data_IF_656151386670
#
_entry.id   IF_656151386670
#
_cell.length_a   1.000
_cell.length_b   1.000
_cell.length_c   1.000
_cell.angle_alpha   90.00
_cell.angle_beta   90.00
_cell.angle_gamma   90.00
#
_symmetry.space_group_name_H-M   'P 1'
#
loop_
_entity.id
_entity.type
_entity.pdbx_description
1 polymer ?
#
# COMPACT_ATOMS: atom_id res chain seq x y z
N UNK A 1 24.05 -19.50 -20.32
CA UNK A 1 23.94 -20.90 -18.82
C UNK A 1 24.31 -20.27 -17.91
N UNK A 2 25.48 -19.69 -17.32
CA UNK A 2 25.05 -19.31 -15.77
C UNK A 2 24.49 -18.95 -14.91
N UNK A 3 23.17 -17.90 -15.74
CA UNK A 3 22.40 -16.75 -15.23
C UNK A 3 20.90 -17.66 -15.46
N UNK A 4 20.43 -18.56 -15.94
CA UNK A 4 19.55 -20.04 -15.42
C UNK A 4 19.98 -20.63 -14.62
N UNK A 5 21.49 -20.90 -13.78
CA UNK A 5 21.51 -22.14 -12.93
C UNK A 5 21.26 -21.06 -11.49
N UNK A 6 21.54 -19.87 -11.80
CA UNK A 6 21.54 -18.76 -10.46
C UNK A 6 20.45 -18.68 -10.11
N UNK A 7 19.55 -18.40 -11.18
CA UNK A 7 17.83 -18.51 -10.94
C UNK A 7 17.36 -19.74 -10.20
N UNK A 8 17.50 -20.69 -11.05
CA UNK A 8 17.26 -21.74 -10.49
C UNK A 8 17.62 -22.18 -8.58
N UNK A 9 18.59 -21.83 -8.41
CA UNK A 9 19.15 -21.86 -7.57
C UNK A 9 18.62 -21.19 -6.49
N UNK A 10 18.16 -20.10 -6.77
CA UNK A 10 17.64 -19.07 -5.87
C UNK A 10 15.53 -19.10 -5.63
N UNK A 11 15.37 -19.87 -6.96
CA UNK A 11 14.25 -20.16 -6.76
C UNK A 11 13.85 -21.51 -5.78
N UNK A 12 15.06 -22.27 -5.40
CA UNK A 12 15.08 -23.64 -4.89
C UNK A 12 14.92 -23.03 -3.63
N UNK A 13 15.46 -22.32 -3.31
CA UNK A 13 16.09 -21.68 -1.67
C UNK A 13 14.53 -21.43 -0.92
N UNK A 14 13.80 -20.34 -2.03
CA UNK A 14 12.76 -20.00 -2.28
C UNK A 14 11.43 -20.67 -1.22
N UNK A 15 11.41 -21.93 -2.12
CA UNK A 15 10.61 -23.18 -2.46
C UNK A 15 10.77 -23.99 -1.08
N UNK A 16 12.44 -24.04 -0.60
CA UNK A 16 12.63 -24.55 1.04
C UNK A 16 11.93 -23.98 1.77
N UNK A 17 12.37 -22.44 1.78
CA UNK A 17 12.00 -21.49 3.09
C UNK A 17 10.20 -21.33 2.49
N UNK A 18 9.92 -21.59 2.08
CA UNK A 18 8.43 -21.54 2.01
C UNK A 18 7.43 -23.09 2.43
N UNK A 19 7.88 -24.02 1.78
CA UNK A 19 7.89 -25.41 2.69
C UNK A 19 7.73 -25.48 3.99
N UNK A 20 8.89 -24.82 4.93
CA UNK A 20 9.12 -25.33 5.95
C UNK A 20 8.58 -24.14 6.87
N UNK A 21 7.87 -23.05 6.26
CA UNK A 21 7.14 -21.69 7.04
C UNK A 21 5.64 -22.43 6.68
N UNK A 22 5.15 -22.91 6.00
CA UNK A 22 3.63 -22.71 5.41
C UNK A 22 2.91 -23.93 6.28
N UNK A 23 3.52 -24.66 7.29
CA UNK A 23 2.72 -25.27 8.04
C UNK A 23 1.81 -24.53 9.41
N UNK A 24 2.92 -23.45 9.92
CA UNK A 24 2.34 -22.60 10.63
C UNK A 24 1.28 -21.63 10.87
N UNK A 25 1.81 -21.28 9.50
CA UNK A 25 0.51 -19.99 9.03
C UNK A 25 -1.31 -20.61 8.70
N UNK A 26 -0.71 -21.83 7.64
CA UNK A 26 -2.10 -22.69 6.99
C UNK A 26 -2.91 -23.45 8.21
N UNK A 27 -2.14 -23.74 9.39
CA UNK A 27 -3.36 -24.26 10.44
C UNK A 27 -3.62 -23.27 11.15
N UNK A 28 -3.19 -22.27 11.56
CA UNK A 28 -4.18 -21.31 11.96
C UNK A 28 -5.56 -20.39 11.17
N UNK A 29 -5.33 -20.86 9.78
CA UNK A 29 -6.56 -20.09 8.77
C UNK A 29 -6.48 -21.53 8.24
N UNK A 30 -6.90 -22.61 8.91
CA UNK A 30 -7.64 -23.94 8.15
C UNK A 30 -9.38 -23.99 8.95
N UNK A 31 -9.07 -23.86 10.39
CA UNK A 31 -10.64 -23.96 10.55
C UNK A 31 -11.54 -22.98 9.62
N UNK A 32 -10.96 -21.62 9.43
CA UNK A 32 -12.08 -20.79 9.10
C UNK A 32 -12.11 -20.96 7.62
N UNK A 33 -11.32 -21.33 6.81
CA UNK A 33 -11.50 -21.78 5.21
C UNK A 33 -12.31 -23.17 5.31
N UNK A 34 -12.01 -24.22 5.85
CA UNK A 34 -12.81 -25.23 5.92
C UNK A 34 -14.47 -24.78 6.40
N UNK A 35 -14.77 -24.24 7.22
CA UNK A 35 -16.26 -23.61 7.22
C UNK A 35 -16.53 -22.32 6.08
N UNK A 36 -15.64 -22.20 5.28
CA UNK A 36 -16.05 -21.62 3.72
C UNK A 36 -17.08 -22.74 2.54
N UNK A 37 -16.89 -23.72 2.93
CA UNK A 37 -17.62 -24.65 1.86
C UNK A 37 -19.12 -24.86 1.62
N UNK A 38 -19.71 -24.02 3.01
CA UNK A 38 -21.17 -24.09 3.59
C UNK A 38 -21.63 -22.20 2.97
N UNK A 39 -21.94 -22.35 1.61
CA UNK A 39 -22.29 -21.05 1.13
C UNK A 39 -22.27 -19.55 1.67
N UNK A 40 -20.81 -19.25 2.39
CA UNK A 40 -20.91 -17.72 2.49
C UNK A 40 -21.20 -17.10 1.43
N UNK A 41 -22.25 -15.88 1.78
CA UNK A 41 -22.25 -14.78 0.75
C UNK A 41 -21.16 -14.23 0.26
N UNK A 42 -20.58 -13.93 -1.19
CA UNK A 42 -19.33 -13.79 -1.22
C UNK A 42 -18.58 -12.37 -1.10
N UNK A 43 -18.99 -11.85 -0.41
CA UNK A 43 -18.54 -10.47 0.23
C UNK A 43 -17.79 -10.71 1.62
N UNK A 44 -18.57 -11.86 2.17
CA UNK A 44 -18.07 -12.16 3.74
C UNK A 44 -16.27 -12.71 3.92
N UNK A 45 -16.01 -12.93 3.13
CA UNK A 45 -14.44 -13.58 2.84
C UNK A 45 -12.79 -12.51 2.77
N UNK A 46 -13.58 -11.19 1.89
CA UNK A 46 -12.76 -10.45 2.18
C UNK A 46 -12.83 -8.69 2.98
N UNK A 47 -13.71 -8.67 3.79
CA UNK A 47 -14.38 -7.55 4.09
C UNK A 47 -13.64 -7.47 5.74
N UNK A 48 -13.16 -8.63 6.23
CA UNK A 48 -12.52 -9.25 7.82
C UNK A 48 -11.01 -8.96 7.44
N UNK A 49 -10.52 -9.16 6.30
CA UNK A 49 -8.80 -9.13 5.86
C UNK A 49 -8.75 -7.29 5.67
N UNK A 50 -10.01 -6.62 4.94
CA UNK A 50 -9.58 -5.12 4.49
C UNK A 50 -10.11 -4.55 5.92
N UNK A 51 -10.43 -4.92 7.11
CA UNK A 51 -10.44 -4.72 8.42
C UNK A 51 -9.29 -4.42 9.35
N UNK A 52 -8.62 -5.95 8.87
CA UNK A 52 -7.51 -6.07 9.88
C UNK A 52 -6.07 -5.38 9.22
N UNK A 53 -6.14 -5.20 8.28
CA UNK A 53 -5.44 -4.22 7.54
C UNK A 53 -5.18 -2.77 7.74
N UNK A 54 -6.71 -2.23 7.86
CA UNK A 54 -7.29 -0.88 8.22
C UNK A 54 -6.54 -0.68 9.48
N UNK A 55 -6.83 -1.58 10.51
CA UNK A 55 -6.87 -1.12 11.92
C UNK A 55 -5.11 -1.53 12.63
N UNK A 56 -4.22 -2.32 11.68
CA UNK A 56 -3.19 -2.43 11.51
C UNK A 56 -2.54 -1.10 11.17
N UNK A 57 -2.77 -0.74 9.77
CA UNK A 57 -2.45 0.66 9.67
C UNK A 57 -2.15 1.73 10.48
N UNK A 58 -3.64 1.78 10.99
CA UNK A 58 -3.94 2.91 11.78
C UNK A 58 -3.24 2.87 13.15
N UNK A 59 -2.98 1.62 13.42
CA UNK A 59 -2.11 1.01 15.05
C UNK A 59 -0.82 1.46 14.47
N UNK A 60 0.09 0.63 13.50
CA UNK A 60 1.35 1.34 13.22
C UNK A 60 1.31 2.85 12.64
N UNK A 61 0.70 3.69 12.63
CA UNK A 61 0.72 5.26 12.38
C UNK A 61 0.80 5.83 13.49
N UNK A 62 -0.30 5.42 14.70
CA UNK A 62 -0.65 5.99 15.74
C UNK A 62 0.99 5.57 17.17
N UNK A 63 1.33 4.36 16.86
CA UNK A 63 2.59 4.25 17.66
C UNK A 63 4.05 4.89 16.80
N UNK A 64 4.02 5.15 15.84
CA UNK A 64 5.00 5.70 15.34
C UNK A 64 4.96 7.16 15.44
N UNK A 65 3.96 7.67 15.80
CA UNK A 65 3.49 8.90 16.41
C UNK A 65 3.16 8.84 18.09
N UNK A 66 3.93 8.27 18.61
CA UNK A 66 3.46 8.23 20.23
C UNK A 66 4.98 9.13 20.86
N UNK A 67 4.46 9.52 21.92
CA UNK A 67 5.31 10.35 22.84
C UNK A 67 6.91 9.30 23.24
N UNK A 68 5.93 8.05 23.08
CA UNK A 68 7.11 7.32 24.46
C UNK A 68 7.66 6.64 23.25
N UNK A 69 9.28 6.43 23.57
CA UNK A 69 10.23 5.71 22.80
C UNK A 69 10.20 4.39 22.78
N UNK A 70 9.82 3.63 23.55
CA UNK A 70 9.48 2.51 23.81
C UNK A 70 8.04 2.17 22.29
N UNK A 71 6.91 2.53 22.60
CA UNK A 71 6.05 2.60 21.64
C UNK A 71 6.21 2.77 20.29
N UNK A 72 7.69 3.81 19.73
CA UNK A 72 7.82 4.00 18.42
C UNK A 72 8.72 3.07 18.52
N UNK A 73 9.65 2.40 18.89
CA UNK A 73 10.17 1.33 18.61
C UNK A 73 9.54 0.37 17.85
N UNK A 74 8.12 -0.13 18.61
CA UNK A 74 7.30 -1.35 18.88
C UNK A 74 6.72 -0.88 17.31
N UNK A 75 6.00 0.53 16.88
CA UNK A 75 5.37 0.85 15.69
C UNK A 75 6.77 0.38 14.49
N UNK A 76 7.72 0.60 15.02
CA UNK A 76 8.84 0.68 13.80
C UNK A 76 9.11 -1.05 13.21
N UNK A 77 8.89 -1.88 14.38
CA UNK A 77 9.01 -3.23 14.50
C UNK A 77 7.94 -3.83 13.70
N UNK A 78 6.74 -3.28 13.94
CA UNK A 78 4.96 -3.41 13.35
C UNK A 78 5.41 -3.23 12.00
N UNK A 79 5.76 -1.87 11.49
CA UNK A 79 5.82 -1.83 9.85
C UNK A 79 6.71 -2.65 9.58
N UNK A 80 8.09 -2.57 9.66
CA UNK A 80 8.77 -3.97 9.37
C UNK A 80 8.13 -5.33 9.21
N UNK A 81 7.44 -5.90 10.18
CA UNK A 81 6.54 -7.17 10.19
C UNK A 81 5.44 -6.84 8.90
N UNK A 82 5.25 -5.64 8.77
CA UNK A 82 4.10 -5.52 7.23
C UNK A 82 4.66 -5.53 6.41
N UNK A 83 6.27 -5.06 6.16
CA UNK A 83 6.78 -5.22 5.19
C UNK A 83 7.06 -7.08 4.72
N UNK A 84 7.64 -7.28 5.99
CA UNK A 84 7.82 -9.20 5.68
C UNK A 84 6.62 -9.58 5.13
N UNK A 85 5.39 -9.41 5.88
CA UNK A 85 4.27 -9.77 5.36
C UNK A 85 3.65 -9.79 3.74
N UNK A 86 4.34 -8.79 3.10
CA UNK A 86 3.98 -8.10 1.78
C UNK A 86 5.07 -9.36 1.09
N UNK A 87 6.53 -9.81 1.55
CA UNK A 87 7.63 -10.62 0.99
C UNK A 87 6.59 -12.09 1.23
N UNK A 88 6.19 -12.30 2.23
CA UNK A 88 5.23 -13.51 2.68
C UNK A 88 3.89 -14.17 1.91
N UNK A 89 3.31 -12.70 1.17
CA UNK A 89 2.08 -12.50 0.71
C UNK A 89 2.50 -13.25 -0.63
N UNK A 90 3.69 -12.50 -1.12
CA UNK A 90 4.12 -12.28 -2.72
C UNK A 90 4.57 -14.32 -2.92
N UNK A 91 5.29 -14.73 -1.80
CA UNK A 91 5.78 -16.24 -1.80
C UNK A 91 4.55 -17.00 -1.90
N UNK A 92 3.22 -16.89 -1.43
CA UNK A 92 2.25 -17.57 -1.83
C UNK A 92 1.81 -17.22 -2.93
N UNK A 93 1.73 -16.03 -3.92
CA UNK A 93 1.30 -15.91 -5.35
C UNK A 93 2.11 -16.39 -6.29
N UNK A 94 3.36 -16.72 -5.57
CA UNK A 94 4.84 -17.62 -6.82
C UNK A 94 4.26 -18.78 -6.60
N UNK A 95 3.02 -19.36 -5.88
CA UNK A 95 3.03 -20.67 -4.97
C UNK A 95 1.52 -21.21 -6.21
N UNK A 96 1.06 -20.14 -6.81
CA UNK A 96 -0.42 -20.44 -7.64
C UNK A 96 -0.29 -20.67 -8.88
N UNK A 97 1.36 -20.58 -9.48
CA UNK A 97 1.24 -20.48 -10.98
C UNK A 97 0.75 -19.12 -11.89
N UNK A 98 -0.12 -18.45 -11.05
CA UNK A 98 -0.75 -17.16 -11.89
C UNK A 98 0.40 -16.66 -12.52
N UNK A 99 1.12 -16.40 -11.73
CA UNK A 99 3.01 -15.82 -12.79
C UNK A 99 3.03 -16.03 -13.77
N UNK A 100 3.19 -17.38 -14.10
CA UNK A 100 3.79 -18.59 -15.38
C UNK A 100 2.71 -18.89 -16.29
N UNK A 101 1.45 -18.59 -15.60
CA UNK A 101 0.33 -18.90 -16.76
C UNK A 101 -0.42 -17.67 -16.97
N UNK A 102 -0.19 -16.37 -17.75
CA UNK A 102 -1.11 -15.17 -17.72
C UNK A 102 -2.20 -15.75 -18.74
N UNK A 103 -3.41 -15.04 -18.35
CA UNK A 103 -4.80 -14.78 -18.49
C UNK A 103 -4.61 -15.00 -19.96
N UNK A 104 -5.33 -15.42 -21.12
CA UNK A 104 -5.59 -15.39 -22.37
C UNK A 104 -6.19 -13.45 -22.76
N UNK A 105 -5.47 -13.64 -23.85
CA UNK A 105 -5.87 -12.13 -24.18
C UNK A 105 -5.11 -10.55 -23.19
N UNK A 106 -3.86 -11.40 -22.89
CA UNK A 106 -3.57 -10.11 -22.09
C UNK A 106 -3.08 -8.60 -23.29
N UNK A 107 -2.65 -7.30 -22.40
CA UNK A 107 -2.15 -6.50 -23.51
C UNK A 107 -0.57 -6.58 -23.15
N UNK A 108 0.28 -5.93 -24.13
CA UNK A 108 2.17 -5.51 -23.81
C UNK A 108 2.04 -4.79 -22.37
N UNK A 109 1.02 -4.46 -21.71
CA UNK A 109 0.65 -3.47 -20.27
C UNK A 109 0.56 -4.44 -19.30
N UNK A 110 0.31 -5.94 -19.80
CA UNK A 110 -0.09 -6.82 -18.72
C UNK A 110 1.57 -7.66 -18.60
N UNK A 111 2.23 -7.43 -19.59
CA UNK A 111 3.43 -8.28 -19.34
C UNK A 111 4.62 -8.23 -18.03
N UNK A 112 4.50 -6.81 -18.07
CA UNK A 112 5.14 -5.66 -17.35
C UNK A 112 4.71 -6.61 -15.41
N UNK A 113 3.35 -6.76 -15.57
CA UNK A 113 2.80 -7.17 -13.64
C UNK A 113 3.53 -7.97 -13.34
N UNK A 114 4.23 -8.95 -13.47
CA UNK A 114 5.16 -10.06 -12.85
C UNK A 114 6.15 -9.45 -12.49
N UNK A 115 7.16 -8.41 -12.92
CA UNK A 115 8.03 -7.55 -12.80
C UNK A 115 7.96 -6.47 -11.70
N UNK A 116 6.56 -6.14 -11.68
CA UNK A 116 6.45 -5.02 -10.70
C UNK A 116 6.07 -5.79 -9.40
N UNK A 117 5.63 -6.84 -9.36
CA UNK A 117 5.30 -8.05 -7.81
C UNK A 117 6.69 -7.84 -7.45
N UNK A 118 7.56 -8.32 -8.47
CA UNK A 118 8.87 -9.17 -7.86
C UNK A 118 9.99 -7.61 -7.39
N UNK A 119 9.34 -6.39 -8.01
CA UNK A 119 10.17 -5.42 -7.90
C UNK A 119 9.23 -4.79 -6.36
N UNK A 120 8.02 -4.90 -6.30
CA UNK A 120 7.15 -4.54 -4.70
C UNK A 120 8.00 -5.52 -3.64
N UNK A 121 7.98 -6.77 -4.27
CA UNK A 121 8.04 -7.78 -3.11
C UNK A 121 10.20 -7.38 -2.43
N UNK A 122 10.96 -7.52 -3.44
CA UNK A 122 12.19 -6.99 -3.27
C UNK A 122 12.19 -5.61 -2.16
N UNK A 123 12.01 -5.05 -2.71
CA UNK A 123 11.54 -3.23 -1.83
C UNK A 123 10.70 -3.34 -0.28
N UNK A 124 10.01 -4.22 0.00
CA UNK A 124 9.38 -4.50 0.70
C UNK A 124 10.12 -5.50 1.88
N UNK A 125 11.25 -6.50 1.01
CA UNK A 125 12.32 -6.67 1.90
C UNK A 125 13.31 -5.95 2.39
N UNK A 126 13.99 -5.13 1.60
CA UNK A 126 14.67 -4.20 1.94
C UNK A 126 14.31 -3.04 3.00
N UNK A 127 12.95 -2.39 2.58
CA UNK A 127 12.23 -1.63 3.66
C UNK A 127 12.31 -2.27 5.31
N UNK A 128 11.78 -3.79 5.50
CA UNK A 128 11.62 -4.23 6.33
C UNK A 128 12.83 -4.42 6.98
N UNK A 129 14.18 -4.97 6.51
CA UNK A 129 15.39 -4.43 7.10
C UNK A 129 16.00 -3.40 7.65
N UNK A 130 15.74 -2.30 6.98
CA UNK A 130 15.92 -0.83 7.11
C UNK A 130 15.16 -0.35 8.39
N UNK A 131 14.07 -0.80 8.42
CA UNK A 131 13.14 -0.64 9.34
C UNK A 131 13.28 -1.17 10.78
N UNK A 132 13.74 -2.44 10.65
CA UNK A 132 14.40 -3.45 11.84
C UNK A 132 15.99 -2.62 12.09
N UNK A 133 16.47 -2.09 11.64
CA UNK A 133 17.94 -1.33 11.58
C UNK A 133 17.01 -0.31 12.42
N UNK A 134 15.91 0.47 11.86
CA UNK A 134 15.99 1.94 12.67
C UNK A 134 15.14 1.62 13.79
N UNK A 135 14.64 0.76 14.30
CA UNK A 135 14.18 0.20 15.31
C UNK A 135 15.13 0.00 16.60
N UNK A 136 16.14 -0.38 15.82
CA UNK A 136 17.56 -0.67 16.83
C UNK A 136 18.13 0.33 17.36
N UNK A 137 18.52 1.30 16.47
CA UNK A 137 18.91 2.39 16.61
C UNK A 137 17.69 3.10 17.92
N UNK A 138 16.44 3.32 17.65
CA UNK A 138 15.65 4.24 18.19
C UNK A 138 15.92 3.75 19.69
N UNK A 139 15.65 2.34 19.67
CA UNK A 139 15.65 1.56 21.38
C UNK A 139 16.84 1.99 22.44
N UNK A 140 18.21 2.52 21.38
CA UNK A 140 19.22 3.16 22.86
C UNK A 140 19.07 5.12 22.82
N UNK A 141 17.40 5.42 22.02
CA UNK A 141 17.09 6.66 22.31
C UNK A 141 16.42 6.84 23.66
N UNK A 142 16.61 7.43 24.35
CA UNK A 142 15.71 8.11 25.33
C UNK A 142 14.40 9.38 25.05
N UNK A 143 15.11 10.02 24.09
CA UNK A 143 13.90 11.09 23.18
C UNK A 143 12.78 10.97 23.36
N UNK A 144 11.40 11.71 24.61
CA UNK A 144 10.33 12.30 24.06
C UNK A 144 9.83 12.99 23.33
N UNK A 145 9.09 12.71 22.05
CA UNK A 145 8.47 13.13 21.43
C UNK A 145 7.39 13.91 21.68
N UNK A 146 7.41 14.78 21.75
CA UNK A 146 6.29 16.52 22.17
C UNK A 146 5.77 17.08 21.24
N UNK A 147 4.65 16.34 20.12
CA UNK A 147 4.04 16.97 19.51
C UNK A 147 2.47 17.05 19.94
N UNK A 148 2.05 18.35 19.23
CA UNK A 148 1.18 18.60 19.09
C UNK A 148 -0.14 17.87 18.62
N UNK A 149 -1.48 18.38 18.41
CA UNK A 149 -2.39 17.42 17.36
C UNK A 149 -2.38 18.72 16.28
N UNK A 150 -2.27 19.70 16.03
CA UNK A 150 -2.32 20.58 15.04
C UNK A 150 -0.84 20.97 14.75
N UNK A 151 -0.53 20.78 13.60
CA UNK A 151 0.40 21.55 12.84
C UNK A 151 1.30 22.68 13.33
N UNK A 152 2.87 22.89 13.67
CA UNK A 152 3.31 24.55 13.70
C UNK A 152 4.07 24.75 12.58
N UNK A 153 4.68 26.26 12.44
CA UNK A 153 5.16 26.73 11.63
C UNK A 153 6.12 25.30 10.80
N UNK A 154 7.07 24.98 11.80
CA UNK A 154 8.49 24.00 11.25
C UNK A 154 7.62 22.17 11.17
N UNK A 155 6.94 22.13 11.59
CA UNK A 155 6.50 20.74 11.79
C UNK A 155 5.55 20.01 11.58
N UNK A 156 4.80 19.07 11.37
CA UNK A 156 3.49 18.25 11.35
C UNK A 156 3.45 18.22 12.84
N UNK A 157 1.51 18.22 12.67
CA UNK A 157 1.18 17.82 14.06
C UNK A 157 0.70 16.39 14.17
N UNK A 158 0.47 15.98 15.40
CA UNK A 158 0.35 14.24 15.68
C UNK A 158 -0.64 13.99 14.30
N UNK A 159 -1.96 14.61 13.96
CA UNK A 159 -3.07 14.31 13.21
C UNK A 159 -2.59 14.18 11.58
N UNK A 160 -1.29 15.32 11.21
CA UNK A 160 -1.49 15.09 10.01
C UNK A 160 -0.50 13.87 9.85
N UNK A 161 0.34 13.79 10.93
CA UNK A 161 1.28 12.80 10.59
C UNK A 161 0.48 11.09 10.54
N UNK A 162 -0.47 10.91 11.69
CA UNK A 162 -1.11 10.15 11.34
C UNK A 162 -1.74 9.93 10.56
N UNK A 163 -3.21 10.40 9.79
CA UNK A 163 -3.38 10.43 8.95
C UNK A 163 -2.58 9.96 7.31
N UNK A 164 -0.97 10.69 7.53
CA UNK A 164 -0.59 10.97 6.34
C UNK A 164 0.30 9.04 6.68
N UNK A 165 0.62 8.99 7.41
CA UNK A 165 1.30 7.40 7.45
C UNK A 165 0.37 6.54 7.16
N UNK A 166 -0.34 6.19 8.09
CA UNK A 166 -2.10 5.34 7.84
C UNK A 166 -2.36 5.45 6.03
N UNK A 167 -2.79 6.59 5.36
CA UNK A 167 -3.11 6.77 4.19
C UNK A 167 -1.57 6.15 3.38
N UNK A 168 -0.53 6.26 3.61
CA UNK A 168 0.84 5.95 2.70
C UNK A 168 0.79 4.31 3.30
N UNK A 169 0.54 3.82 4.02
CA UNK A 169 1.03 2.16 3.88
C UNK A 169 -0.54 1.50 3.61
N UNK A 170 -1.55 2.08 3.63
CA UNK A 170 -2.71 1.59 2.65
C UNK A 170 -3.10 1.53 1.27
N UNK A 171 -2.45 3.12 0.71
CA UNK A 171 -2.01 3.05 -0.42
C UNK A 171 -1.03 2.26 -1.05
N UNK A 172 0.46 1.89 -0.41
CA UNK A 172 1.15 0.99 -0.66
C UNK A 172 0.90 -0.14 -1.00
N UNK A 173 -0.02 -0.75 0.09
CA UNK A 173 -0.53 -2.14 -0.04
C UNK A 173 -1.59 -2.47 -0.89
N UNK A 174 -2.24 -1.13 -1.55
CA UNK A 174 -3.66 -1.65 -2.44
C UNK A 174 -2.90 -1.70 -3.66
N UNK A 175 -1.60 -1.58 -4.02
CA UNK A 175 -0.87 -1.04 -5.03
C UNK A 175 -0.89 -2.72 -5.93
N UNK A 176 0.16 -3.56 -4.87
CA UNK A 176 0.23 -5.12 -4.93
C UNK A 176 -0.92 -5.53 -5.29
N UNK A 177 -2.09 -5.33 -4.45
CA UNK A 177 -3.29 -6.38 -4.59
C UNK A 177 -3.67 -5.86 -5.41
N UNK A 178 -4.16 -4.44 -6.27
CA UNK A 178 -4.96 -4.20 -7.34
C UNK A 178 -4.22 -5.00 -8.40
N UNK A 179 -2.89 -4.91 -8.43
CA UNK A 179 -2.17 -5.01 -9.77
C UNK A 179 -2.58 -7.10 -9.65
N UNK A 180 -2.38 -7.79 -8.52
CA UNK A 180 -2.21 -9.29 -8.16
C UNK A 180 -4.33 -9.59 -8.74
N UNK A 181 -4.75 -8.65 -8.14
CA UNK A 181 -6.33 -9.12 -8.10
C UNK A 181 -6.82 -8.98 -9.99
N UNK A 182 -6.10 -8.70 -10.45
CA UNK A 182 -6.27 -8.00 -12.45
C UNK A 182 -5.60 -9.72 -12.91
N UNK A 183 -4.83 -9.90 -12.34
CA UNK A 183 -4.15 -11.26 -12.88
C UNK A 183 -4.74 -12.60 -12.50
N UNK A 184 -5.50 -12.82 -11.19
CA UNK A 184 -6.65 -13.96 -10.92
C UNK A 184 -7.48 -14.40 -11.95
N UNK A 185 -7.43 -15.23 -12.04
CA UNK A 185 -8.60 -15.95 -13.44
C UNK A 185 -10.06 -15.65 -12.58
N UNK A 186 -11.07 -15.63 -13.18
CA UNK A 186 -12.55 -14.92 -13.18
C UNK A 186 -13.10 -15.80 -12.54
N UNK A 187 -12.98 -17.00 -12.56
CA UNK A 187 -13.30 -18.89 -12.16
C UNK A 187 -12.60 -18.98 -11.06
N UNK A 188 -11.38 -18.01 -10.16
CA UNK A 188 -10.96 -18.20 -9.12
C UNK A 188 -11.78 -18.70 -7.62
N UNK A 189 -11.91 -18.92 -6.61
CA UNK A 189 -12.49 -19.04 -5.75
C UNK A 189 -12.06 -18.10 -4.96
N UNK A 190 -11.00 -17.54 -5.32
CA UNK A 190 -10.53 -16.21 -4.02
C UNK A 190 -10.68 -14.98 -4.88
N UNK A 191 -10.63 -14.82 -5.52
CA UNK A 191 -11.09 -13.68 -6.85
C UNK A 191 -11.67 -12.74 -6.18
N UNK A 192 -13.00 -12.92 -5.80
CA UNK A 192 -14.27 -11.55 -4.98
C UNK A 192 -13.39 -11.51 -3.83
N UNK A 193 -12.81 -12.29 -2.76
CA UNK A 193 -11.78 -11.69 -1.65
C UNK A 193 -11.00 -10.46 -1.75
N UNK A 194 -10.16 -10.66 -2.84
CA UNK A 194 -9.20 -9.99 -3.16
C UNK A 194 -9.79 -8.51 -3.69
N UNK A 195 -11.09 -8.77 -4.52
CA UNK A 195 -12.00 -7.03 -4.93
C UNK A 195 -12.43 -6.51 -3.96
N UNK A 196 -12.71 -7.36 -2.91
CA UNK A 196 -13.50 -6.59 -1.53
C UNK A 196 -12.39 -6.21 -0.64
N UNK A 197 -11.60 -6.62 -0.77
CA UNK A 197 -10.39 -5.99 0.30
C UNK A 197 -9.56 -4.66 -0.86
N UNK A 198 -9.70 -5.20 -2.19
CA UNK A 198 -9.18 -3.70 -2.55
C UNK A 198 -10.07 -2.45 -2.84
N UNK A 199 -11.37 -2.97 -3.15
CA UNK A 199 -12.32 -1.65 -3.09
C UNK A 199 -12.81 -1.12 -1.34
N UNK A 200 -12.74 -1.76 -0.35
CA UNK A 200 -12.90 -1.44 0.69
C UNK A 200 -11.63 -0.52 0.79
N UNK A 201 -10.52 -0.87 1.17
CA UNK A 201 -8.86 -0.27 0.91
C UNK A 201 -9.11 1.05 0.32
N UNK A 202 -9.76 1.14 -1.14
CA UNK A 202 -9.80 2.22 -1.71
C UNK A 202 -10.64 2.99 -1.38
N UNK A 203 -11.81 2.60 -1.20
CA UNK A 203 -12.52 3.88 0.32
C UNK A 203 -12.38 4.27 0.74
N UNK A 204 -11.72 3.31 1.59
CA UNK A 204 -11.17 4.22 2.91
C UNK A 204 -10.07 4.80 2.90
N UNK A 205 -9.30 5.00 1.60
CA UNK A 205 -8.01 5.44 1.54
C UNK A 205 -8.45 7.11 0.64
N UNK A 206 -9.69 6.90 0.10
CA UNK A 206 -10.32 8.43 -0.29
C UNK A 206 -10.80 8.90 0.86
N UNK A 207 -11.80 8.26 1.85
CA UNK A 207 -12.09 8.67 2.66
C UNK A 207 -11.39 9.91 3.61
N UNK A 208 -10.29 9.07 3.69
CA UNK A 208 -9.04 9.53 4.59
C UNK A 208 -7.99 10.76 3.84
N UNK A 209 -8.32 10.58 2.30
CA UNK A 209 -7.67 12.12 1.68
C UNK A 209 -8.87 13.18 1.70
N UNK A 210 -10.15 12.98 1.42
CA UNK A 210 -10.75 13.89 2.03
C UNK A 210 -10.86 14.63 3.24
N UNK A 211 -10.31 13.53 4.59
CA UNK A 211 -10.18 13.83 5.74
C UNK A 211 -9.06 14.59 5.62
N UNK A 212 -8.25 14.70 4.79
CA UNK A 212 -6.64 15.44 5.00
C UNK A 212 -7.23 16.62 4.28
N UNK A 213 -7.72 16.61 3.44
CA UNK A 213 -8.46 17.86 2.76
C UNK A 213 -8.77 18.87 3.26
N UNK A 214 -9.96 18.37 4.65
CA UNK A 214 -10.53 19.18 5.24
C UNK A 214 -9.50 19.50 6.23
N UNK A 215 -8.59 18.67 7.06
CA UNK A 215 -7.75 19.02 8.04
C UNK A 215 -6.54 20.03 7.71
N UNK A 216 -6.13 20.11 6.31
CA UNK A 216 -5.12 20.88 6.22
C UNK A 216 -5.77 22.61 6.27
N UNK A 217 -7.45 22.88 5.89
CA UNK A 217 -7.65 24.11 6.12
C UNK A 217 -7.81 24.37 7.56
N UNK A 218 -8.10 23.60 8.25
CA UNK A 218 -7.78 23.88 9.65
C UNK A 218 -7.04 23.38 10.23
N UNK A 219 -5.67 23.46 10.02
CA UNK A 219 -4.51 23.47 10.58
C UNK A 219 -3.30 23.44 9.30
N UNK A 220 -2.65 24.81 9.28
CA UNK A 220 -2.03 25.24 8.19
C UNK A 220 -1.04 24.07 8.15
N UNK A 221 -0.49 24.34 6.55
CA UNK A 221 0.58 23.21 6.16
C UNK A 221 1.93 23.74 6.91
N UNK A 222 3.01 23.43 7.50
CA UNK A 222 4.18 23.75 7.77
C UNK A 222 4.72 24.14 6.25
N UNK A 223 5.36 25.22 6.35
CA UNK A 223 6.18 25.60 5.48
C UNK A 223 7.02 24.77 4.90
N UNK A 224 7.64 24.59 3.25
CA UNK A 224 8.23 23.81 2.89
C UNK A 224 10.31 24.10 3.28
N UNK A 225 11.06 23.38 3.70
CA UNK A 225 12.44 23.60 4.30
C UNK A 225 12.88 24.96 3.68
N UNK A 226 13.93 25.61 4.39
CA UNK A 226 14.11 26.76 4.27
C UNK A 226 15.41 26.16 3.25
N UNK A 227 15.95 25.28 3.30
CA UNK A 227 17.37 24.62 3.11
C UNK A 227 17.15 24.33 1.66
N UNK A 228 16.08 24.21 0.88
CA UNK A 228 16.14 23.60 -0.39
C UNK A 228 15.95 25.03 -1.44
N UNK A 229 16.47 23.98 -2.16
CA UNK A 229 16.82 25.09 -3.67
C UNK A 229 15.69 25.85 -4.03
N UNK A 230 15.26 26.61 -5.06
CA UNK A 230 14.01 26.91 -5.62
C UNK A 230 13.34 25.96 -6.37
N UNK A 231 14.62 25.24 -6.80
CA UNK A 231 14.03 24.57 -8.21
C UNK A 231 13.37 23.11 -7.39
N UNK A 232 13.65 22.81 -6.22
CA UNK A 232 13.31 21.36 -5.99
C UNK A 232 12.14 22.27 -5.18
N UNK A 233 12.38 23.26 -4.41
CA UNK A 233 10.89 23.53 -3.57
C UNK A 233 9.78 23.73 -4.75
N UNK A 234 9.78 24.22 -5.74
CA UNK A 234 8.90 24.04 -7.14
C UNK A 234 8.65 22.40 -7.51
N UNK A 235 9.63 21.57 -7.56
CA UNK A 235 9.18 20.15 -8.22
C UNK A 235 8.74 19.74 -6.84
N UNK A 236 9.09 19.77 -5.45
CA UNK A 236 8.47 19.21 -3.87
C UNK A 236 6.87 19.32 -4.69
N UNK A 237 6.51 20.66 -4.62
CA UNK A 237 4.79 21.36 -4.81
C UNK A 237 4.12 20.75 -5.85
N UNK A 238 4.94 20.02 -6.74
CA UNK A 238 4.38 20.25 -7.56
C UNK A 238 3.92 18.02 -7.81
N UNK A 239 4.76 17.05 -7.34
CA UNK A 239 4.41 16.19 -7.10
C UNK A 239 3.50 16.30 -6.15
N UNK A 240 3.46 16.92 -4.52
CA UNK A 240 2.17 16.78 -3.85
C UNK A 240 0.98 17.19 -4.54
N UNK A 241 1.27 18.01 -5.61
CA UNK A 241 -0.54 18.25 -6.48
C UNK A 241 -0.42 17.21 -7.25
N UNK A 242 0.26 16.67 -8.54
CA UNK A 242 0.51 15.33 -8.66
C UNK A 242 -0.39 14.47 -7.84
N UNK A 243 0.27 14.37 -6.72
CA UNK A 243 -0.12 12.99 -5.52
C UNK A 243 -1.64 13.26 -4.86
N UNK A 244 -2.23 14.25 -5.03
CA UNK A 244 -3.21 14.53 -4.74
C UNK A 244 -4.45 13.94 -5.92
N UNK A 245 -4.20 15.17 -7.00
CA UNK A 245 -5.22 14.81 -8.30
C UNK A 245 -5.07 12.49 -8.82
N UNK A 246 -4.06 12.31 -8.80
CA UNK A 246 -3.60 10.66 -8.55
C UNK A 246 -4.62 10.15 -7.62
N UNK A 247 -4.49 10.68 -6.29
CA UNK A 247 -5.24 9.92 -4.98
C UNK A 247 -6.89 10.23 -5.62
N UNK A 248 -7.37 11.04 -5.97
CA UNK A 248 -8.77 11.18 -6.48
C UNK A 248 -9.17 10.79 -7.58
N UNK A 249 -8.44 10.63 -8.77
CA UNK A 249 -8.75 10.41 -9.62
C UNK A 249 -8.63 8.72 -10.10
N UNK A 250 -7.77 8.05 -9.29
CA UNK A 250 -7.60 6.12 -9.45
C UNK A 250 -8.49 6.10 -8.45
N UNK A 251 -9.13 6.22 -7.36
CA UNK A 251 -10.78 5.44 -7.14
C UNK A 251 -11.86 6.26 -8.17
N UNK A 252 -11.89 7.32 -8.20
CA UNK A 252 -13.08 7.62 -8.93
C UNK A 252 -13.51 6.80 -10.15
N UNK A 253 -11.82 6.87 -11.04
CA UNK A 253 -12.32 5.69 -12.54
C UNK A 253 -11.97 4.41 -12.31
N UNK A 254 -12.21 3.80 -11.08
CA UNK A 254 -12.18 2.63 -10.29
C UNK A 254 -13.54 2.01 -10.29
N UNK A 255 -14.43 3.26 -9.52
CA UNK A 255 -15.43 3.38 -9.19
C UNK A 255 -16.58 3.34 -10.42
N UNK A 256 -16.23 4.63 -11.17
CA UNK A 256 -16.63 4.03 -12.23
C UNK A 256 -16.44 3.10 -13.94
N UNK A 257 -15.42 2.78 -13.32
CA UNK A 257 -15.32 1.29 -14.33
C UNK A 257 -16.29 0.31 -13.53
N UNK A 258 -15.93 -0.03 -12.20
CA UNK A 258 -17.22 -0.91 -12.01
C UNK A 258 -18.52 -0.78 -12.00
N UNK A 259 -18.79 0.22 -11.53
CA UNK A 259 -20.17 0.67 -12.09
C UNK A 259 -20.70 0.16 -13.43
N UNK A 260 -19.87 0.99 -14.08
CA UNK A 260 -20.20 0.52 -15.39
C UNK A 260 -20.34 -0.59 -16.37
N UNK A 261 -19.51 -1.62 -15.56
CA UNK A 261 -19.39 -2.82 -15.53
C UNK A 261 -20.38 -3.74 -15.18
N UNK A 262 -21.71 -2.87 -14.29
CA UNK A 262 -22.26 -3.44 -13.76
C UNK A 262 -22.46 -4.27 -12.50
N UNK A 263 -21.15 -4.46 -11.73
CA UNK A 263 -20.66 -4.75 -10.73
C UNK A 263 -20.80 -3.32 -9.69
N UNK A 264 -20.88 -4.10 -8.13
CA UNK A 264 -21.21 -3.06 -7.08
C UNK A 264 -19.71 -3.00 -6.72
N UNK A 265 -19.98 -1.87 -5.60
CA UNK A 265 -18.79 -1.93 -5.10
C UNK A 265 -18.92 -1.83 -3.49
N UNK A 266 -18.03 -2.64 -2.90
CA UNK A 266 -17.60 -3.00 -1.71
C UNK A 266 -16.97 -2.48 -0.81
N UNK A 267 -17.88 -2.11 0.60
CA UNK A 267 -17.70 -1.49 1.76
C UNK A 267 -17.48 -2.50 3.14
N UNK A 268 -16.58 -3.68 3.19
CA UNK A 268 -16.40 -4.67 3.84
C UNK A 268 -17.31 -5.56 3.51
N UNK A 269 -18.24 -5.83 4.32
CA UNK A 269 -19.66 -6.46 3.48
C UNK A 269 -20.66 -5.72 2.92
N UNK A 270 -20.73 -4.85 3.17
CA UNK A 270 -21.57 -3.92 2.35
C UNK A 270 -21.38 -4.01 1.21
N UNK A 271 -22.50 -4.47 -0.20
CA UNK A 271 -22.33 -4.00 -1.47
C UNK A 271 -23.32 -2.58 -1.73
N UNK A 272 -22.30 -1.85 -2.20
CA UNK A 272 -23.26 -0.27 -2.86
C UNK A 272 -23.63 -0.70 -4.80
N UNK A 273 -24.87 -0.90 -4.90
CA UNK A 273 -25.20 -1.27 -6.09
C UNK A 273 -24.20 0.13 -6.62
N UNK A 274 -24.29 -0.74 -8.28
CA UNK A 274 -23.82 0.43 -9.16
C UNK A 274 -25.06 1.50 -9.48
N UNK A 275 -24.32 2.45 -9.48
CA UNK A 275 -25.50 3.62 -9.74
C UNK A 275 -25.15 4.45 -10.99
N UNK A 276 -24.03 3.45 -12.06
CA UNK A 276 -24.46 4.01 -13.24
C UNK A 276 -24.79 3.22 -14.26
N UNK A 277 -25.34 3.31 -15.27
CA UNK A 277 -26.08 2.31 -16.38
C UNK A 277 -24.77 1.58 -17.05
N UNK A 278 -25.18 -0.10 -17.33
CA UNK A 278 -23.82 -0.76 -17.97
C UNK A 278 -23.55 0.09 -19.09
N UNK A 279 -22.70 -0.27 -19.38
CA UNK A 279 -22.18 0.79 -20.83
C UNK A 279 -20.59 0.46 -20.85
N UNK A 280 -20.71 -0.38 -22.57
CA UNK A 280 -18.92 -0.78 -23.22
C UNK A 280 -17.72 0.87 -22.83
N UNK A 281 -18.29 1.83 -21.81
CA UNK A 281 -17.46 2.94 -21.90
C UNK A 281 -16.49 2.48 -20.40
N UNK A 282 -16.92 1.08 -19.59
CA UNK A 282 -16.43 0.38 -18.59
C UNK A 282 -15.17 0.40 -18.78
N UNK A 283 -14.67 -0.34 -20.25
CA UNK A 283 -13.28 -0.54 -21.09
C UNK A 283 -12.35 0.42 -20.61
N UNK A 284 -12.95 2.22 -21.56
CA UNK A 284 -11.95 3.45 -21.06
C UNK A 284 -11.95 3.31 -19.94
N UNK A 285 -12.40 3.70 -18.68
CA UNK A 285 -12.41 3.69 -17.31
C UNK A 285 -11.37 2.68 -16.73
N UNK A 286 -11.97 1.47 -17.27
CA UNK A 286 -11.06 0.16 -16.88
C UNK A 286 -9.25 0.82 -17.73
N UNK A 287 -8.85 1.10 -18.99
CA UNK A 287 -7.79 1.15 -19.27
C UNK A 287 -7.10 2.35 -18.33
N UNK A 288 -7.84 3.68 -18.15
CA UNK A 288 -7.24 4.54 -16.66
C UNK A 288 -7.00 3.86 -15.57
N UNK A 289 -7.70 3.33 -15.22
CA UNK A 289 -7.51 2.75 -13.63
C UNK A 289 -6.70 1.53 -13.49
N UNK A 290 -6.36 0.87 -14.51
CA UNK A 290 -5.75 -0.72 -14.17
C UNK A 290 -4.48 -0.32 -14.78
N UNK A 291 -3.71 0.88 -15.87
CA UNK A 291 -2.54 1.11 -16.90
C UNK A 291 -2.07 2.19 -16.63
N UNK A 292 -2.83 3.20 -16.76
CA UNK A 292 -2.20 4.27 -17.28
C UNK A 292 -2.00 5.45 -15.41
N UNK A 293 -2.81 5.23 -15.05
CA UNK A 293 -2.85 5.90 -13.40
C UNK A 293 -2.17 5.42 -12.60
N UNK A 294 -2.30 3.81 -12.26
CA UNK A 294 -1.28 2.95 -11.56
C UNK A 294 0.48 3.27 -12.00
N UNK A 295 0.32 3.14 -13.55
CA UNK A 295 1.69 3.66 -13.91
C UNK A 295 2.89 4.48 -13.72
N UNK A 296 1.68 6.22 -13.49
CA UNK A 296 1.81 7.03 -13.60
C UNK A 296 2.48 7.75 -12.10
N UNK A 297 1.37 6.84 -11.24
CA UNK A 297 1.46 6.92 -9.81
C UNK A 297 2.79 5.93 -9.43
N UNK A 298 3.37 5.20 -9.74
CA UNK A 298 4.67 4.47 -9.12
C UNK A 298 5.70 5.65 -9.65
N UNK A 299 5.64 6.13 -10.48
CA UNK A 299 6.77 7.45 -11.16
C UNK A 299 6.67 8.36 -10.08
N UNK A 300 5.82 8.96 -10.21
CA UNK A 300 5.10 10.15 -9.07
C UNK A 300 5.75 9.81 -7.51
N UNK A 301 5.04 8.81 -7.21
CA UNK A 301 5.27 8.10 -5.82
C UNK A 301 6.53 7.86 -5.96
N UNK A 302 7.23 6.92 -6.52
CA UNK A 302 8.71 7.48 -6.77
C UNK A 302 9.80 8.38 -6.22
N UNK A 303 9.27 9.52 -6.98
CA UNK A 303 10.24 10.61 -7.12
C UNK A 303 9.23 11.11 -5.53
N UNK A 304 8.39 11.34 -5.00
CA UNK A 304 8.14 11.96 -3.60
C UNK A 304 9.08 10.92 -2.47
N UNK A 305 9.07 9.73 -2.70
CA UNK A 305 9.73 9.35 -1.78
C UNK A 305 11.82 8.70 -2.20
N UNK A 306 11.62 9.10 -3.35
CA UNK A 306 13.14 9.26 -3.34
C UNK A 306 13.73 10.84 -2.94
N UNK A 307 13.15 11.71 -3.58
CA UNK A 307 13.09 13.00 -3.16
C UNK A 307 12.95 13.16 -1.55
N UNK A 308 12.70 12.91 -0.73
CA UNK A 308 12.49 12.45 1.11
C UNK A 308 14.12 12.14 1.19
N UNK A 309 14.25 11.01 0.87
CA UNK A 309 15.38 10.42 1.15
C UNK A 309 16.59 10.92 0.51
N UNK A 310 16.78 11.18 -0.42
CA UNK A 310 17.75 12.39 -1.23
C UNK A 310 17.98 13.24 -0.10
N UNK A 311 16.82 14.33 0.35
CA UNK A 311 17.13 15.12 1.07
C UNK A 311 17.51 14.82 2.50
N UNK A 312 16.83 13.61 2.87
CA UNK A 312 17.75 13.28 3.97
C UNK A 312 19.12 13.11 4.48
N UNK A 313 19.70 11.96 3.13
CA UNK A 313 20.74 11.34 2.99
C UNK A 313 22.13 12.06 2.77
N UNK A 314 21.36 12.71 1.60
CA UNK A 314 22.62 12.87 0.62
C UNK A 314 23.00 14.35 0.79
N UNK A 315 21.65 15.33 0.84
CA UNK A 315 21.55 16.62 0.99
C UNK A 315 21.84 16.98 2.54
N UNK A 316 21.82 16.14 3.12
CA UNK A 316 21.97 15.85 4.78
C UNK A 316 20.90 17.19 5.67
N UNK A 317 20.02 17.19 4.71
CA UNK A 317 19.08 18.18 5.16
C UNK A 317 17.77 17.48 6.49
N UNK A 318 18.52 17.62 7.28
CA UNK A 318 17.84 16.27 8.57
C UNK A 318 15.77 17.28 8.70
N UNK A 319 15.57 18.26 8.53
CA UNK A 319 14.22 18.90 8.31
C UNK A 319 13.86 17.70 7.80
N UNK A 320 13.44 17.41 6.58
CA UNK A 320 12.47 17.31 5.33
C UNK A 320 11.93 16.12 6.04
N UNK A 321 12.68 14.85 6.33
CA UNK A 321 11.99 13.62 7.08
C UNK A 321 12.06 13.85 8.32
N UNK A 322 12.36 14.26 9.13
CA UNK A 322 11.93 14.84 10.72
C UNK A 322 10.70 15.54 10.93
N UNK A 323 10.24 16.49 9.70
CA UNK A 323 9.00 16.81 9.98
C UNK A 323 7.68 16.07 9.88
N UNK A 324 7.67 14.83 9.44
CA UNK A 324 7.08 13.63 9.70
C UNK A 324 7.01 12.44 10.16
N UNK A 325 8.44 12.14 10.35
CA UNK A 325 8.77 10.98 11.71
C UNK A 325 9.09 11.63 13.04
N UNK A 326 9.63 12.41 13.02
CA UNK A 326 9.99 12.95 14.37
C UNK A 326 11.63 13.16 15.01
#
# INVERSE_FOLDING_TARGET
>A
MHIQRSQQSARRLLLLLSRSLVPLAITAASPAMAAVEQNPTPAQSGGWFALAIILASILTAWMLNYSAPKVRVFGTVLAALGCFAVVIWFSQILGTGILEHPKPNQTPMDSAKPALLWMQASVAFIAGLMLLMAAYRQSKSSEVLTIGPKNEPDRYGRVSRMVHWTTAILFIALIPIGIFASMIPTDSWFVRPYYVVHKTIGVTVFALLVFRLFWNRHSKRPELDGSLKPAERKWAHRVHIILYVMMIAVPITGYVMTSMHGFGTYIFEWEIPPILPKSQAYIIWGTFHKYLLPYLLYIILGAHILGALKHHFIDKHKGALKRMVG
#
